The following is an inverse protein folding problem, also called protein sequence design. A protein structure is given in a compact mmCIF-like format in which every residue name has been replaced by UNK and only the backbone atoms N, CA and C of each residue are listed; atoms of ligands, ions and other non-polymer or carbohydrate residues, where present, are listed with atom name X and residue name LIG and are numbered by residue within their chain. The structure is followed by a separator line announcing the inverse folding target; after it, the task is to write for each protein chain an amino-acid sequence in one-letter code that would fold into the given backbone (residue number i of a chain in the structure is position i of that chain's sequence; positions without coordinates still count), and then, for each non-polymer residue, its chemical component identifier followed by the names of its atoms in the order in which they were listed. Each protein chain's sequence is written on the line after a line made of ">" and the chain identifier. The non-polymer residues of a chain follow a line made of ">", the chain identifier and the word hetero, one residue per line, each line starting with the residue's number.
data_IF_224480094778
#
_entry.id   IF_224480094778
#
_cell.length_a   1.000
_cell.length_b   1.000
_cell.length_c   1.000
_cell.angle_alpha   90.00
_cell.angle_beta   90.00
_cell.angle_gamma   90.00
#
_symmetry.space_group_name_H-M   'P 1'
#
loop_
_entity.id
_entity.type
_entity.pdbx_description
1 polymer ?
#
# COMPACT_ATOMS: atom_id res chain seq x y z
N UNK A 1 -48.42 -37.08 7.75
CA UNK A 1 -48.04 -35.53 8.32
C UNK A 1 -46.99 -35.39 8.36
N UNK A 2 -45.95 -35.30 7.89
CA UNK A 2 -44.27 -34.99 7.85
C UNK A 2 -44.03 -33.50 7.51
N UNK A 3 -43.70 -33.11 8.59
CA UNK A 3 -42.98 -31.41 8.67
C UNK A 3 -41.64 -31.47 8.02
N UNK A 4 -41.36 -30.93 6.95
CA UNK A 4 -40.49 -30.72 6.40
C UNK A 4 -39.52 -29.01 7.32
N UNK A 5 -38.39 -29.34 8.29
CA UNK A 5 -37.83 -28.33 8.56
C UNK A 5 -37.06 -28.14 7.60
N UNK A 6 -37.57 -26.86 6.75
CA UNK A 6 -36.19 -25.98 5.84
C UNK A 6 -35.67 -24.97 6.96
N UNK A 7 -34.57 -25.85 7.02
CA UNK A 7 -32.99 -25.45 7.98
C UNK A 7 -32.83 -24.13 6.73
N UNK A 8 -32.90 -22.59 7.07
CA UNK A 8 -32.15 -21.62 6.85
C UNK A 8 -31.38 -21.03 6.95
N UNK A 9 -29.81 -21.79 6.24
CA UNK A 9 -28.39 -21.75 6.71
C UNK A 9 -28.48 -20.23 6.12
N UNK A 10 -28.55 -18.96 6.84
CA UNK A 10 -27.95 -17.37 6.29
C UNK A 10 -26.87 -17.73 6.61
N UNK A 11 -26.13 -18.53 5.31
CA UNK A 11 -24.40 -18.37 5.17
C UNK A 11 -24.32 -16.50 5.60
N UNK A 12 -23.62 -16.46 6.45
CA UNK A 12 -22.93 -15.04 7.15
C UNK A 12 -22.09 -15.14 6.23
N UNK A 13 -21.97 -14.34 5.00
CA UNK A 13 -20.82 -14.15 3.97
C UNK A 13 -19.42 -12.42 5.17
N UNK A 14 -18.97 -13.49 6.03
CA UNK A 14 -18.26 -13.02 6.49
C UNK A 14 -16.71 -12.01 5.56
N UNK A 15 -17.48 -11.00 5.09
CA UNK A 15 -16.44 -10.38 4.10
C UNK A 15 -15.06 -9.76 5.12
N UNK A 16 -14.16 -10.69 4.70
CA UNK A 16 -12.87 -10.22 5.22
C UNK A 16 -12.19 -9.00 4.50
N UNK A 17 -12.25 -8.04 5.56
CA UNK A 17 -11.69 -7.23 4.73
C UNK A 17 -10.21 -7.33 4.95
N UNK A 18 -9.28 -7.43 3.77
CA UNK A 18 -8.13 -7.15 4.12
C UNK A 18 -7.60 -5.46 3.61
N UNK A 19 -6.43 -5.73 4.32
CA UNK A 19 -5.62 -4.40 4.16
C UNK A 19 -5.48 -3.90 2.91
N UNK A 20 -5.76 -2.84 2.46
CA UNK A 20 -5.36 -2.25 0.77
C UNK A 20 -4.38 -2.37 0.52
N UNK A 21 -3.54 -1.98 1.22
CA UNK A 21 -1.98 -2.06 1.17
C UNK A 21 -1.25 -2.67 2.48
N UNK A 22 -0.33 -3.60 1.98
CA UNK A 22 0.85 -4.57 2.79
C UNK A 22 1.47 -3.41 3.66
N UNK A 23 2.71 -2.88 3.50
CA UNK A 23 3.14 -2.01 3.85
C UNK A 23 3.21 -0.98 2.77
N UNK A 24 4.29 -1.09 1.57
CA UNK A 24 4.44 -0.21 0.19
C UNK A 24 3.95 -1.20 -0.43
N UNK A 25 3.22 -2.20 -0.80
CA UNK A 25 3.08 -2.84 -1.96
C UNK A 25 1.61 -3.62 -1.63
N UNK A 26 0.99 -2.59 -3.14
CA UNK A 26 -1.24 -2.34 -3.08
C UNK A 26 -1.11 -3.61 -3.09
N UNK A 27 -2.47 -4.33 -2.62
CA UNK A 27 -3.08 -5.90 -1.90
C UNK A 27 -3.76 -6.28 -3.15
N UNK A 28 -4.13 -5.51 -4.00
CA UNK A 28 -4.77 -5.42 -5.15
C UNK A 28 -6.32 -5.73 -4.90
N UNK A 29 -6.88 -5.06 -3.80
CA UNK A 29 -8.15 -5.18 -3.38
C UNK A 29 -8.59 -3.81 -3.59
N UNK A 30 -9.77 -3.74 -4.51
CA UNK A 30 -10.40 -2.43 -4.11
C UNK A 30 -11.27 -2.01 -2.80
N UNK A 31 -11.37 -0.54 -2.72
CA UNK A 31 -12.44 -0.43 -1.89
C UNK A 31 -14.42 -0.32 -1.95
N UNK A 32 -14.79 -0.90 -1.05
CA UNK A 32 -16.24 -1.71 -1.49
C UNK A 32 -17.03 -0.02 -1.76
N UNK A 33 -17.80 -0.34 -2.54
CA UNK A 33 -18.83 0.66 -3.12
C UNK A 33 -19.47 1.79 -2.37
N UNK A 34 -19.01 2.94 -2.77
CA UNK A 34 -19.61 4.02 -1.63
C UNK A 34 -18.97 3.99 0.26
N UNK A 35 -17.24 3.91 0.12
CA UNK A 35 -16.50 3.05 1.47
C UNK A 35 -15.89 4.32 1.20
N UNK A 36 -14.71 4.62 1.73
CA UNK A 36 -14.38 5.60 2.32
C UNK A 36 -12.52 4.77 2.81
N UNK A 37 -11.88 4.79 2.32
CA UNK A 37 -10.23 4.23 2.76
C UNK A 37 -9.95 5.47 3.38
N UNK A 38 -8.93 5.15 4.54
CA UNK A 38 -7.78 6.18 5.00
C UNK A 38 -6.63 5.43 4.98
N UNK A 39 -5.52 5.76 5.09
CA UNK A 39 -4.02 5.04 5.48
C UNK A 39 -2.87 6.07 6.02
N UNK A 40 -2.47 6.16 6.98
CA UNK A 40 -1.64 6.83 7.68
C UNK A 40 -0.59 6.31 7.51
N UNK A 41 0.92 6.80 7.08
CA UNK A 41 1.98 5.70 7.42
C UNK A 41 2.92 6.99 8.14
N UNK A 42 3.53 6.36 8.35
CA UNK A 42 4.88 7.25 9.27
C UNK A 42 6.12 6.15 9.22
N UNK A 43 6.96 6.59 8.47
CA UNK A 43 8.57 5.97 8.57
C UNK A 43 9.38 6.60 9.44
N UNK A 44 10.11 6.37 10.36
CA UNK A 44 11.11 6.37 11.15
C UNK A 44 12.38 6.31 11.06
N UNK A 45 13.52 7.44 10.47
CA UNK A 45 14.82 7.40 10.25
C UNK A 45 15.79 8.56 10.29
N UNK A 46 16.36 8.66 10.24
CA UNK A 46 17.07 9.99 10.27
C UNK A 46 16.57 11.21 10.18
N UNK A 47 14.92 11.27 9.30
CA UNK A 47 14.24 11.74 9.53
C UNK A 47 12.79 11.51 9.30
N UNK A 48 11.55 12.06 10.00
CA UNK A 48 9.94 11.58 9.50
C UNK A 48 9.34 11.49 8.98
N UNK A 49 9.12 10.87 7.91
CA UNK A 49 8.37 10.29 6.68
C UNK A 49 6.96 10.51 6.77
N UNK A 50 6.04 11.06 6.46
CA UNK A 50 4.76 10.88 6.27
C UNK A 50 4.02 10.45 4.83
N UNK A 51 3.23 9.32 4.99
CA UNK A 51 2.54 9.43 3.51
C UNK A 51 1.35 9.31 4.39
N UNK A 52 0.15 9.72 3.15
CA UNK A 52 -1.10 9.39 3.31
C UNK A 52 -1.96 8.70 2.20
N UNK A 53 -2.65 7.84 2.32
CA UNK A 53 -3.87 7.72 1.54
C UNK A 53 -5.21 8.15 1.72
N UNK A 54 -5.89 8.65 0.72
CA UNK A 54 -7.30 8.42 0.54
C UNK A 54 -7.76 8.10 -0.38
N UNK A 55 -8.88 7.04 -0.03
CA UNK A 55 -9.29 6.55 -1.55
C UNK A 55 -11.09 6.45 -1.12
N UNK A 56 -11.77 6.46 -2.61
CA UNK A 56 -13.44 5.73 -2.31
C UNK A 56 -13.36 4.79 -3.47
N UNK A 57 -14.49 3.59 -2.85
CA UNK A 57 -14.98 2.74 -4.02
C UNK A 57 -15.82 3.48 -5.02
N UNK A 58 -15.71 2.79 -6.45
CA UNK A 58 -16.96 3.51 -7.03
C UNK A 58 -17.53 2.23 -7.13
N UNK A 59 -17.53 0.99 -6.88
CA UNK A 59 -18.19 -0.37 -7.33
C UNK A 59 -17.19 -1.10 -7.88
N UNK A 60 -17.65 -2.11 -8.68
CA UNK A 60 -17.39 -3.27 -9.76
C UNK A 60 -16.33 -3.14 -9.40
N UNK A 61 -15.36 -3.46 -8.39
CA UNK A 61 -14.03 -3.52 -8.30
C UNK A 61 -12.96 -2.12 -8.74
N UNK A 62 -13.32 -0.65 -8.82
CA UNK A 62 -12.83 0.30 -9.14
C UNK A 62 -12.93 1.25 -7.95
N UNK A 63 -11.40 2.05 -7.86
CA UNK A 63 -11.09 2.42 -6.45
C UNK A 63 -10.57 3.91 -7.36
N UNK A 64 -10.75 5.04 -6.83
CA UNK A 64 -10.29 6.34 -7.07
C UNK A 64 -9.83 7.02 -5.91
N UNK A 65 -8.72 7.91 -5.93
CA UNK A 65 -8.20 8.60 -4.84
C UNK A 65 -7.19 9.46 -4.91
N UNK A 66 -6.45 9.69 -3.82
CA UNK A 66 -5.57 10.74 -3.38
C UNK A 66 -4.29 10.58 -2.94
N UNK A 67 -2.59 10.58 -2.91
CA UNK A 67 -1.78 10.27 -2.20
C UNK A 67 -1.10 11.40 -1.49
N UNK A 68 -0.98 11.54 -0.59
CA UNK A 68 0.57 12.52 -0.01
C UNK A 68 1.55 11.64 0.13
N UNK A 69 2.48 11.46 -0.76
CA UNK A 69 4.02 10.89 -0.17
C UNK A 69 4.94 11.43 0.15
N UNK A 70 5.65 11.70 0.86
CA UNK A 70 7.32 12.15 1.56
C UNK A 70 6.68 13.27 1.66
N UNK A 71 6.11 13.76 2.86
CA UNK A 71 6.04 14.44 3.75
C UNK A 71 7.12 14.86 5.03
N UNK A 72 8.64 15.26 4.38
CA UNK A 72 9.67 14.98 5.22
C UNK A 72 9.88 16.08 6.44
N UNK A 73 10.10 15.63 7.59
CA UNK A 73 10.27 16.61 8.78
C UNK A 73 11.57 16.13 9.35
N UNK A 74 12.86 16.79 9.35
CA UNK A 74 13.72 17.52 9.89
C UNK A 74 13.26 17.34 11.25
N UNK A 75 13.96 16.18 12.29
CA UNK A 75 13.95 16.82 13.64
C UNK A 75 15.36 17.71 14.20
N UNK A 76 16.55 17.46 13.38
CA UNK A 76 17.41 18.34 13.25
C UNK A 76 17.27 19.77 13.42
N UNK A 77 17.10 19.91 11.90
CA UNK A 77 16.81 21.19 11.58
C UNK A 77 15.21 21.79 11.97
N UNK A 78 14.57 21.10 12.81
CA UNK A 78 13.30 21.75 13.00
C UNK A 78 11.86 22.19 11.67
N UNK A 79 12.45 21.90 10.66
CA UNK A 79 11.36 22.05 9.64
C UNK A 79 11.56 21.24 8.69
N UNK A 80 10.18 21.35 7.88
CA UNK A 80 10.09 20.36 6.30
C UNK A 80 11.02 20.47 5.80
N UNK A 81 11.36 19.33 5.17
CA UNK A 81 12.73 18.95 3.93
C UNK A 81 11.74 18.66 2.69
N UNK A 82 12.27 19.40 1.70
CA UNK A 82 11.93 19.14 0.21
C UNK A 82 12.78 18.40 -0.42
N UNK A 83 12.25 17.39 -1.17
CA UNK A 83 13.43 16.82 -1.95
C UNK A 83 13.32 17.28 -3.48
N UNK A 84 13.87 18.00 -4.28
CA UNK A 84 13.39 18.69 -5.61
C UNK A 84 14.33 18.80 -6.45
N UNK A 85 16.08 18.46 -6.19
CA UNK A 85 16.82 18.63 -6.67
C UNK A 85 17.04 17.19 -7.19
N UNK A 86 18.71 17.19 -7.88
CA UNK A 86 19.14 16.48 -8.40
C UNK A 86 19.75 15.04 -7.83
N UNK A 87 19.38 14.60 -6.43
CA UNK A 87 19.81 13.42 -5.37
C UNK A 87 18.55 12.17 -6.16
N UNK A 88 19.05 11.16 -4.85
CA UNK A 88 18.92 10.00 -5.61
C UNK A 88 17.60 9.29 -5.25
N UNK A 89 17.46 10.24 -4.37
CA UNK A 89 15.62 9.84 -3.78
C UNK A 89 14.52 10.03 -4.26
N UNK A 90 13.15 9.67 -4.68
CA UNK A 90 12.26 10.49 -5.05
C UNK A 90 11.67 11.98 -4.73
N UNK A 91 11.25 12.67 -5.32
CA UNK A 91 11.08 13.81 -5.26
C UNK A 91 9.67 13.78 -4.51
N UNK A 92 9.79 15.11 -3.52
CA UNK A 92 9.29 14.70 -2.15
C UNK A 92 8.65 16.60 -1.80
N UNK A 93 7.51 16.55 -1.39
CA UNK A 93 6.37 16.13 -1.48
C UNK A 93 5.72 15.52 -2.69
N UNK A 94 5.01 14.31 -2.98
CA UNK A 94 4.01 14.30 -4.43
C UNK A 94 2.87 14.36 -3.91
N UNK A 95 2.01 15.14 -4.54
CA UNK A 95 0.70 15.02 -4.29
C UNK A 95 0.15 14.24 -5.76
N UNK A 96 -0.43 12.78 -5.57
CA UNK A 96 -0.94 12.48 -6.94
C UNK A 96 -2.74 11.98 -6.20
N UNK A 97 -2.80 11.77 -7.78
CA UNK A 97 -4.38 11.14 -7.83
C UNK A 97 -3.68 9.50 -8.05
N UNK A 98 -4.71 8.60 -7.70
CA UNK A 98 -4.94 7.24 -7.71
C UNK A 98 -5.76 6.41 -8.29
N UNK A 99 -5.81 5.63 -8.86
CA UNK A 99 -6.74 4.80 -9.34
C UNK A 99 -6.56 3.18 -9.38
N UNK A 100 -7.73 1.99 -8.81
CA UNK A 100 -7.30 1.27 -9.23
C UNK A 100 -8.59 0.18 -10.08
N UNK A 101 -8.12 -0.69 -10.68
CA UNK A 101 -9.62 -1.72 -11.11
C UNK A 101 -8.74 -3.11 -10.56
N UNK A 102 -9.74 -3.58 -10.04
CA UNK A 102 -9.83 -5.04 -9.31
C UNK A 102 -10.52 -5.75 -11.08
N UNK A 103 -10.21 -7.22 -10.85
CA UNK A 103 -10.85 -8.47 -11.76
C UNK A 103 -10.73 -9.52 -10.50
N UNK A 104 -12.23 -9.98 -9.99
CA UNK A 104 -12.24 -11.19 -9.31
C UNK A 104 -12.36 -12.42 -10.26
N UNK A 105 -11.20 -13.37 -10.28
CA UNK A 105 -11.16 -14.39 -11.00
C UNK A 105 -11.91 -15.40 -10.57
N UNK A 106 -11.88 -15.98 -9.20
CA UNK A 106 -12.59 -16.56 -8.21
C UNK A 106 -12.43 -16.28 -6.86
N UNK A 107 -13.21 -16.21 -5.96
CA UNK A 107 -13.34 -16.31 -4.70
C UNK A 107 -12.27 -16.06 -3.90
N UNK A 108 -11.05 -16.29 -4.20
CA UNK A 108 -9.58 -16.67 -4.19
C UNK A 108 -8.60 -15.99 -4.42
N UNK A 109 -8.90 -15.45 -5.85
CA UNK A 109 -7.86 -15.23 -7.15
C UNK A 109 -8.20 -13.80 -7.49
N UNK A 110 -7.71 -12.84 -7.60
CA UNK A 110 -8.05 -11.77 -8.02
C UNK A 110 -6.79 -11.29 -8.89
N UNK A 111 -7.03 -10.38 -10.12
CA UNK A 111 -5.81 -9.35 -10.65
C UNK A 111 -6.39 -7.81 -10.46
N UNK A 112 -5.16 -6.81 -10.15
CA UNK A 112 -5.74 -5.63 -10.42
C UNK A 112 -4.85 -4.53 -11.05
N UNK A 113 -5.08 -4.09 -11.76
CA UNK A 113 -4.01 -3.11 -12.43
C UNK A 113 -4.38 -1.57 -11.67
N UNK A 114 -3.25 -0.62 -11.42
CA UNK A 114 -3.12 0.43 -10.87
C UNK A 114 -2.17 1.48 -11.09
N UNK A 115 -3.18 3.04 -11.22
CA UNK A 115 -1.74 4.10 -11.68
C UNK A 115 -1.70 4.97 -10.55
N UNK A 116 -0.35 6.20 -10.56
CA UNK A 116 -1.08 6.96 -9.61
C UNK A 116 -0.20 8.32 -10.60
N UNK A 117 -0.90 9.10 -10.56
CA UNK A 117 -0.17 10.14 -11.26
C UNK A 117 -0.27 11.68 -10.20
N UNK A 118 0.79 12.64 -10.68
CA UNK A 118 0.94 13.55 -9.84
C UNK A 118 2.23 14.73 -9.93
N UNK A 119 1.97 15.39 -8.80
CA UNK A 119 3.30 16.59 -8.95
C UNK A 119 4.24 16.71 -7.88
N UNK A 120 4.97 17.51 -8.13
CA UNK A 120 5.90 17.64 -6.79
C UNK A 120 5.76 19.67 -7.03
N UNK A 121 5.59 19.74 -6.04
CA UNK A 121 5.42 21.64 -5.72
C UNK A 121 7.00 22.01 -5.72
N UNK A 122 7.55 22.54 -6.46
CA UNK A 122 9.00 23.18 -6.20
C UNK A 122 9.19 23.99 -5.99
N UNK A 123 10.03 25.12 -5.52
CA UNK A 123 9.54 26.58 -4.88
C UNK A 123 10.47 27.09 -6.17
N UNK A 124 11.23 26.49 -6.84
CA UNK A 124 11.77 26.87 -8.19
C UNK A 124 11.21 26.83 -9.71
N UNK A 125 9.38 27.22 -9.51
CA UNK A 125 8.79 27.63 -10.67
C UNK A 125 8.24 26.53 -11.79
N UNK A 126 9.20 25.25 -11.66
CA UNK A 126 8.80 24.26 -12.48
C UNK A 126 8.05 22.69 -11.20
N UNK A 127 6.96 22.39 -11.80
CA UNK A 127 6.05 21.47 -11.20
C UNK A 127 6.94 20.58 -12.41
N UNK A 128 7.02 19.19 -11.50
CA UNK A 128 7.42 17.68 -12.05
C UNK A 128 6.84 16.71 -11.68
N UNK A 129 6.23 16.04 -13.01
CA UNK A 129 4.84 14.85 -12.98
C UNK A 129 5.47 13.78 -12.69
N UNK A 130 5.05 13.16 -11.57
CA UNK A 130 5.46 11.64 -11.13
C UNK A 130 4.45 10.77 -11.56
N UNK A 131 4.84 9.26 -12.20
CA UNK A 131 3.97 8.20 -11.49
C UNK A 131 4.26 6.75 -11.39
N UNK A 132 3.62 6.10 -11.19
CA UNK A 132 3.53 5.03 -11.14
C UNK A 132 2.45 4.49 -11.88
N UNK A 133 2.64 3.22 -12.47
CA UNK A 133 2.09 1.79 -13.12
C UNK A 133 2.13 0.49 -12.38
N UNK A 134 1.37 0.02 -11.92
CA UNK A 134 1.21 -1.25 -11.66
C UNK A 134 0.45 -2.50 -11.97
N UNK A 135 0.42 -3.73 -12.24
CA UNK A 135 -0.16 -4.99 -12.26
C UNK A 135 0.05 -6.05 -11.01
N UNK A 136 -0.85 -6.58 -10.16
CA UNK A 136 -0.87 -7.73 -9.35
C UNK A 136 -1.85 -8.51 -9.39
N UNK A 137 -1.46 -10.02 -9.20
CA UNK A 137 -2.28 -10.96 -8.82
C UNK A 137 -1.85 -11.26 -7.51
N UNK A 138 -3.07 -11.48 -6.59
CA UNK A 138 -3.56 -11.42 -5.65
C UNK A 138 -4.31 -13.21 -5.22
N UNK A 139 -3.98 -13.87 -4.44
CA UNK A 139 -4.04 -15.35 -4.01
C UNK A 139 -4.30 -15.09 -2.05
N UNK A 140 -5.69 -15.41 -2.37
CA UNK A 140 -6.10 -15.41 -0.44
C UNK A 140 -6.29 -17.11 -0.32
N UNK A 141 -6.23 -17.27 1.26
CA UNK A 141 -6.63 -18.83 1.55
C UNK A 141 -5.70 -19.67 1.02
N UNK A 142 -4.54 -19.52 0.67
CA UNK A 142 -3.50 -20.56 0.00
C UNK A 142 -2.23 -21.20 1.46
N UNK A 143 -2.40 -20.79 2.57
CA UNK A 143 -0.85 -20.88 3.34
C UNK A 143 -2.08 -21.44 4.64
N UNK A 144 -3.29 -20.41 5.04
CA UNK A 144 -3.59 -20.77 6.21
C UNK A 144 -5.12 -19.84 6.00
N UNK A 145 -6.48 -20.12 6.20
CA UNK A 145 -7.34 -19.57 6.60
C UNK A 145 -7.21 -18.06 6.71
N UNK A 146 -7.44 -16.58 6.03
CA UNK A 146 -7.54 -15.45 5.93
C UNK A 146 -5.99 -14.61 5.36
N UNK A 147 -5.11 -15.65 4.89
CA UNK A 147 -4.00 -15.70 4.44
C UNK A 147 -4.12 -14.56 3.42
N UNK A 148 -2.97 -13.85 2.80
CA UNK A 148 -3.25 -13.50 1.51
C UNK A 148 -1.65 -13.19 0.60
N UNK A 149 -1.30 -13.44 -0.75
CA UNK A 149 0.21 -13.48 -1.26
C UNK A 149 -0.76 -12.20 -2.67
N UNK A 150 0.19 -11.44 -2.48
CA UNK A 150 0.21 -10.40 -3.40
C UNK A 150 1.73 -10.78 -4.69
N UNK A 151 1.55 -10.88 -5.70
CA UNK A 151 2.66 -10.48 -6.72
C UNK A 151 2.08 -9.58 -7.56
N UNK A 152 3.52 -8.48 -7.93
CA UNK A 152 3.25 -7.50 -9.22
C UNK A 152 4.49 -7.19 -9.93
N UNK A 153 3.93 -6.53 -10.71
CA UNK A 153 5.30 -6.06 -11.51
C UNK A 153 4.33 -3.90 -11.56
N UNK A 154 5.59 -3.58 -11.57
CA UNK A 154 5.41 -2.07 -11.78
C UNK A 154 6.61 -1.31 -12.61
N UNK A 155 6.00 0.00 -12.89
CA UNK A 155 6.81 0.57 -13.52
C UNK A 155 6.37 1.79 -12.82
N UNK A 156 7.69 2.68 -12.95
CA UNK A 156 7.73 4.15 -12.22
C UNK A 156 8.69 5.47 -12.68
N UNK A 157 8.32 6.49 -13.13
CA UNK A 157 8.95 7.33 -13.75
C UNK A 157 10.11 7.77 -12.84
N UNK A 158 11.28 8.82 -13.35
CA UNK A 158 11.95 9.39 -12.69
C UNK A 158 11.82 10.04 -11.67
N UNK A 159 10.72 10.91 -11.28
CA UNK A 159 10.23 11.53 -10.56
C UNK A 159 9.56 10.77 -8.87
N UNK A 160 8.93 9.77 -9.34
CA UNK A 160 8.55 8.69 -8.22
C UNK A 160 9.56 7.54 -7.89
N UNK A 161 10.40 6.95 -8.87
CA UNK A 161 11.42 6.51 -8.13
C UNK A 161 12.82 6.57 -8.00
N UNK A 162 13.17 8.07 -8.42
CA UNK A 162 14.18 8.24 -7.64
C UNK A 162 15.55 8.82 -9.17
N UNK A 163 16.01 9.59 -8.83
CA UNK A 163 17.10 9.13 -10.52
C UNK A 163 17.93 8.43 -11.16
N UNK A 164 18.28 7.52 -10.33
CA UNK A 164 19.15 6.15 -10.72
C UNK A 164 17.92 4.91 -10.04
N UNK A 165 18.39 3.94 -11.06
CA UNK A 165 17.69 2.66 -10.78
C UNK A 165 16.85 2.17 -11.93
N UNK A 166 16.40 1.11 -11.71
CA UNK A 166 15.69 0.79 -12.44
C UNK A 166 14.20 1.28 -12.24
N UNK A 167 13.67 1.42 -13.78
CA UNK A 167 11.86 2.02 -13.88
C UNK A 167 10.71 1.04 -14.39
N UNK A 168 11.07 -0.15 -14.42
CA UNK A 168 10.28 -1.08 -13.97
C UNK A 168 10.73 -2.50 -13.12
N UNK A 169 10.33 -2.72 -12.13
CA UNK A 169 10.40 -3.56 -11.28
C UNK A 169 8.97 -4.81 -10.92
N UNK A 170 9.26 -5.24 -9.69
CA UNK A 170 8.40 -6.20 -9.29
C UNK A 170 8.26 -5.74 -7.55
N UNK A 171 7.22 -6.58 -6.80
CA UNK A 171 7.11 -6.74 -5.63
C UNK A 171 6.50 -7.96 -5.63
N UNK A 172 6.64 -8.40 -4.00
CA UNK A 172 5.69 -9.64 -3.73
C UNK A 172 5.58 -9.30 -1.98
N UNK A 173 4.29 -9.66 -1.59
CA UNK A 173 3.70 -9.44 -0.46
C UNK A 173 2.60 -10.38 0.11
N UNK A 174 3.08 -10.50 1.80
CA UNK A 174 2.07 -11.56 1.82
C UNK A 174 1.87 -11.03 3.49
N UNK A 175 0.79 -11.22 3.87
CA UNK A 175 -0.02 -11.27 5.51
C UNK A 175 -0.82 -13.14 5.89
N UNK A 176 -0.19 -12.81 6.90
CA UNK A 176 -0.57 -14.38 7.51
C UNK A 176 -0.68 -14.15 8.72
N UNK A 177 -2.64 -14.81 9.39
CA UNK A 177 -2.77 -14.77 10.31
C UNK A 177 -1.88 -15.56 11.45
N UNK A 178 -2.10 -15.26 12.72
CA UNK A 178 -1.43 -15.68 13.63
C UNK A 178 -2.09 -16.32 14.72
N UNK A 179 -3.20 -15.36 14.96
CA UNK A 179 -4.28 -15.07 15.79
C UNK A 179 -5.64 -14.05 15.53
N UNK A 180 -6.81 -14.66 15.55
CA UNK A 180 -7.32 -13.56 15.22
C UNK A 180 -7.18 -12.15 15.12
N UNK A 181 -6.53 -11.46 15.83
CA UNK A 181 -6.50 -9.92 15.73
C UNK A 181 -4.62 -9.46 15.89
N UNK A 182 -4.77 -10.50 15.05
CA UNK A 182 -2.60 -10.52 15.47
C UNK A 182 -2.32 -11.16 13.87
N UNK A 183 -1.69 -10.38 12.41
CA UNK A 183 -1.14 -11.05 11.58
C UNK A 183 0.59 -10.63 11.26
N UNK A 184 1.35 -11.30 10.96
CA UNK A 184 2.70 -11.13 10.50
C UNK A 184 2.57 -10.48 8.92
N UNK A 185 3.00 -9.62 8.37
CA UNK A 185 3.11 -9.33 6.91
C UNK A 185 4.66 -9.13 6.74
N UNK A 186 4.54 -9.28 5.86
CA UNK A 186 6.61 -9.36 4.84
C UNK A 186 6.51 -8.78 3.62
N UNK A 187 7.22 -8.00 2.96
CA UNK A 187 7.09 -7.64 1.67
C UNK A 187 8.50 -7.48 1.12
N UNK A 188 8.44 -7.59 0.05
CA UNK A 188 9.63 -7.15 -0.80
C UNK A 188 9.75 -6.63 -2.47
N UNK A 189 9.85 -5.19 -2.58
CA UNK A 189 9.63 -4.69 -3.77
C UNK A 189 11.28 -4.65 -4.10
N UNK A 190 11.39 -5.18 -5.32
CA UNK A 190 12.42 -5.43 -6.31
C UNK A 190 12.65 -4.52 -7.05
N UNK A 191 14.63 -4.33 -7.13
CA UNK A 191 14.98 -4.13 -8.21
C UNK A 191 15.73 -2.72 -7.27
N UNK A 192 16.17 -1.56 -8.12
CA UNK A 192 17.27 -0.78 -7.69
C UNK A 192 17.34 0.42 -7.97
N UNK A 193 16.06 0.90 -7.55
CA UNK A 193 15.14 2.42 -7.58
C UNK A 193 15.04 2.68 -5.61
N UNK A 194 14.23 3.77 -5.55
CA UNK A 194 14.37 3.88 -3.99
C UNK A 194 12.94 3.93 -3.57
N UNK A 195 11.99 3.02 -4.41
CA UNK A 195 11.03 1.87 -3.96
C UNK A 195 11.37 0.76 -2.94
N UNK A 196 13.07 0.37 -3.51
CA UNK A 196 13.28 -1.01 -2.96
C UNK A 196 13.80 -1.30 -1.68
N UNK A 197 12.74 -2.06 -0.62
CA UNK A 197 12.64 -2.03 0.09
C UNK A 197 12.22 -3.84 0.31
N UNK A 198 12.61 -4.57 1.37
CA UNK A 198 12.12 -5.57 2.11
C UNK A 198 11.52 -4.83 3.77
N UNK A 199 10.45 -5.39 3.46
CA UNK A 199 9.40 -5.44 4.92
C UNK A 199 9.15 -6.23 5.71
N UNK A 200 9.08 -6.29 7.28
CA UNK A 200 8.61 -6.89 7.69
C UNK A 200 8.19 -6.79 8.71
N UNK A 201 6.62 -7.23 9.75
CA UNK A 201 6.34 -5.90 10.29
C UNK A 201 4.97 -7.52 10.98
N UNK A 202 4.48 -6.75 11.99
CA UNK A 202 2.70 -7.16 12.81
C UNK A 202 1.78 -6.19 12.45
N UNK A 203 0.79 -6.55 12.44
CA UNK A 203 -0.72 -6.19 12.04
C UNK A 203 -1.33 -6.45 13.01
N UNK A 204 -1.83 -5.51 14.14
CA UNK A 204 -2.90 -5.67 14.62
C UNK A 204 -4.07 -4.61 14.30
N UNK A 205 -5.37 -5.61 14.64
CA UNK A 205 -6.68 -5.55 15.00
C UNK A 205 -7.37 -5.11 15.74
N UNK A 206 -7.35 -4.16 16.48
CA UNK A 206 -8.04 -3.66 17.85
C UNK A 206 -9.75 -3.92 17.08
N UNK A 207 -9.84 -3.48 16.17
CA UNK A 207 -11.68 -3.92 15.90
C UNK A 207 -10.96 -4.40 14.10
N UNK A 208 -11.94 -5.09 13.35
CA UNK A 208 -11.96 -5.44 12.17
C UNK A 208 -11.62 -4.62 10.94
N UNK A 209 -12.07 -3.45 11.01
CA UNK A 209 -11.38 -1.90 10.08
C UNK A 209 -10.65 -0.99 10.64
N UNK A 210 -9.45 -1.07 11.41
CA UNK A 210 -8.52 -0.45 12.26
C UNK A 210 -7.66 -1.06 12.39
N UNK A 211 -6.63 -1.89 11.49
CA UNK A 211 -5.53 -2.64 11.66
C UNK A 211 -4.38 -1.35 11.73
N UNK A 212 -3.53 -1.68 12.76
CA UNK A 212 -2.21 -0.74 12.88
C UNK A 212 -1.05 -1.46 12.98
N UNK A 213 -0.26 -1.05 11.71
CA UNK A 213 1.10 -2.22 11.83
C UNK A 213 2.19 -1.49 12.16
N UNK A 214 3.28 -2.17 12.73
CA UNK A 214 4.30 -1.65 13.50
C UNK A 214 5.50 -2.62 12.52
N UNK A 215 6.23 -2.37 12.02
CA UNK A 215 7.08 -2.59 10.77
C UNK A 215 8.68 -2.25 11.06
N UNK A 216 9.44 -3.03 10.37
CA UNK A 216 11.14 -2.19 9.97
C UNK A 216 11.43 -2.58 8.64
N UNK A 217 11.88 -1.98 7.88
CA UNK A 217 12.00 -1.24 6.44
C UNK A 217 13.37 -1.87 6.25
N UNK A 218 13.92 -2.96 5.52
CA UNK A 218 15.47 -3.15 5.27
C UNK A 218 15.30 -2.90 3.56
N UNK A 219 16.28 -1.65 3.69
CA UNK A 219 16.76 -1.54 1.92
C UNK A 219 17.41 -2.11 0.99
N UNK A 220 16.95 -2.68 0.13
CA UNK A 220 17.70 -3.47 -0.90
C UNK A 220 19.01 -2.61 -1.65
N UNK A 221 18.59 -1.31 -1.78
CA UNK A 221 19.64 -0.41 -2.46
C UNK A 221 20.25 0.58 -1.36
N UNK A 222 21.88 0.67 -1.78
CA UNK A 222 22.68 1.22 -0.48
C UNK A 222 22.18 2.81 -0.07
N UNK A 223 21.70 3.35 -0.85
CA UNK A 223 21.13 4.80 -0.95
C UNK A 223 19.73 5.01 -0.09
N UNK A 224 19.36 4.05 0.37
CA UNK A 224 18.27 3.95 1.16
C UNK A 224 18.23 3.73 2.77
N UNK A 225 18.08 4.27 3.45
CA UNK A 225 18.22 4.18 5.01
C UNK A 225 17.21 3.02 5.63
N UNK A 226 17.43 2.22 6.24
CA UNK A 226 16.51 1.70 7.61
C UNK A 226 15.38 2.79 8.21
N UNK A 227 13.93 2.06 7.89
CA UNK A 227 13.70 2.64 9.17
C UNK A 227 12.30 2.09 9.79
N UNK A 228 12.04 2.86 10.85
CA UNK A 228 10.83 1.81 11.35
C UNK A 228 9.69 2.38 10.95
N UNK A 229 8.77 1.45 10.42
CA UNK A 229 6.82 1.80 10.29
C UNK A 229 5.84 1.76 11.08
N UNK A 230 5.52 2.70 11.38
CA UNK A 230 4.02 2.90 12.17
C UNK A 230 2.70 3.12 10.96
N UNK A 231 1.89 2.38 11.08
CA UNK A 231 0.56 2.79 10.35
C UNK A 231 -0.65 2.62 10.43
N UNK A 232 -1.32 3.21 10.55
CA UNK A 232 -2.62 3.18 11.03
C UNK A 232 -3.57 3.13 9.61
N UNK A 233 -4.70 2.44 9.62
CA UNK A 233 -5.82 2.12 8.48
C UNK A 233 -6.90 2.09 8.72
N UNK A 234 -8.02 3.04 8.51
CA UNK A 234 -9.61 2.92 8.02
C UNK A 234 -9.61 1.94 6.79
N UNK A 235 -10.40 1.01 7.48
CA UNK A 235 -11.34 0.16 6.05
C UNK A 235 -12.37 0.15 6.01
N UNK A 236 -13.09 0.33 5.32
CA UNK A 236 -14.85 0.34 5.50
C UNK A 236 -15.13 -0.86 5.56
#
# INVERSE_FOLDING_TARGET
>A
MKKTFLGFFIALRCILMSQQNFINVPSSEATTKHKLFFQQQINFNEIIQSNTTIDVGLGEGLEVGMNVLGLNFSEKNKSFIQNDTNDIDPYNPLVMLNGLKQFEITEHMSISSGAQFGLNFRDNKRTTNAALLYGNFLVKDLLVKNSSIVMGAYYNSLHYGGRYGNRIGGWIGSEIPIINKLHIVAESVLGSNAMCYSSVGVIYYPKKRIPITLGIQIPNVKANAYSIVFELTFVP
#
